data_IF_248874379882
#
_entry.id   IF_248874379882
#
_cell.length_a   1.000
_cell.length_b   1.000
_cell.length_c   1.000
_cell.angle_alpha   90.00
_cell.angle_beta   90.00
_cell.angle_gamma   90.00
#
_symmetry.space_group_name_H-M   'P 1'
#
loop_
_entity.id
_entity.type
_entity.pdbx_description
1 polymer ?
#
# COMPACT_ATOMS: atom_id res chain seq x y z
N UNK A 1 -4.12 -7.49 -9.22
CA UNK A 1 -4.32 -6.04 -9.35
C UNK A 1 -5.49 -5.55 -8.86
N UNK A 2 -6.13 -6.63 -8.03
CA UNK A 2 -7.41 -5.76 -7.14
C UNK A 2 -6.46 -5.06 -5.80
N UNK A 3 -5.64 -5.46 -5.12
CA UNK A 3 -5.05 -4.37 -4.08
C UNK A 3 -4.71 -3.16 -4.90
N UNK A 4 -4.04 -3.11 -6.28
CA UNK A 4 -3.55 -1.70 -6.84
C UNK A 4 -4.81 -1.61 -6.92
N UNK A 5 -5.64 -1.78 -7.28
CA UNK A 5 -6.77 -0.65 -7.47
C UNK A 5 -7.47 -0.55 -5.70
N UNK A 6 -7.45 -1.06 -4.89
CA UNK A 6 -7.68 -0.25 -3.49
C UNK A 6 -6.69 0.39 -3.40
N UNK A 7 -5.32 0.61 -3.80
CA UNK A 7 -4.75 1.38 -3.12
C UNK A 7 -4.80 2.54 -3.93
N UNK A 8 -4.84 2.43 -5.33
CA UNK A 8 -5.29 3.37 -6.33
C UNK A 8 -6.71 4.22 -5.94
N UNK A 9 -7.90 3.54 -5.64
CA UNK A 9 -9.02 3.75 -5.05
C UNK A 9 -9.25 4.45 -4.06
N UNK A 10 -8.07 4.30 -3.07
CA UNK A 10 -8.08 5.25 -1.97
C UNK A 10 -7.64 6.59 -2.24
N UNK A 11 -6.30 6.11 -2.96
CA UNK A 11 -5.79 7.45 -3.78
C UNK A 11 -6.89 8.04 -4.50
N UNK A 12 -7.57 7.80 -5.71
CA UNK A 12 -8.41 8.71 -6.11
C UNK A 12 -9.10 9.27 -5.53
N UNK A 13 -10.16 8.45 -4.41
CA UNK A 13 -11.59 8.96 -3.31
C UNK A 13 -11.20 9.73 -2.86
N UNK A 14 -9.96 10.12 -1.98
CA UNK A 14 -9.08 11.23 -1.30
C UNK A 14 -9.53 12.40 -2.47
N UNK A 15 -9.40 12.76 -3.15
CA UNK A 15 -10.02 13.45 -4.44
C UNK A 15 -8.94 14.75 -4.37
N UNK A 16 -7.64 14.07 -4.05
CA UNK A 16 -6.78 15.21 -3.67
C UNK A 16 -5.16 15.27 -4.14
N UNK A 17 -5.31 14.12 -5.25
CA UNK A 17 -4.29 13.68 -5.87
C UNK A 17 -4.27 14.26 -7.49
N UNK A 18 -2.81 15.36 -7.48
CA UNK A 18 -2.44 15.78 -8.86
C UNK A 18 -2.12 14.48 -10.00
N UNK A 19 -1.48 13.49 -9.63
CA UNK A 19 -0.68 12.83 -10.02
C UNK A 19 -0.70 11.07 -9.72
N UNK A 20 -0.86 9.77 -10.06
CA UNK A 20 0.22 8.71 -9.74
C UNK A 20 0.56 7.73 -10.69
N UNK A 21 1.68 7.61 -10.38
CA UNK A 21 2.79 6.61 -10.88
C UNK A 21 2.95 5.26 -10.16
N UNK A 22 3.08 4.17 -11.16
CA UNK A 22 3.92 3.11 -10.61
C UNK A 22 4.79 2.24 -11.25
N UNK A 23 5.90 1.99 -10.09
CA UNK A 23 6.75 1.23 -10.82
C UNK A 23 6.59 -0.12 -10.45
N UNK A 24 6.84 -1.03 -11.34
CA UNK A 24 7.11 -2.71 -11.32
C UNK A 24 8.24 -3.13 -11.45
N UNK A 25 9.21 -3.51 -10.20
CA UNK A 25 10.41 -3.90 -10.64
C UNK A 25 10.49 -5.55 -10.32
N UNK A 26 11.06 -6.35 -11.11
CA UNK A 26 11.42 -8.07 -10.79
C UNK A 26 12.51 -7.94 -10.02
N UNK A 27 12.74 -8.43 -8.61
CA UNK A 27 14.05 -8.65 -7.98
C UNK A 27 14.22 -9.84 -7.44
N UNK A 28 14.42 -10.72 -7.70
CA UNK A 28 14.82 -12.20 -7.11
C UNK A 28 13.91 -12.66 -6.35
N UNK A 29 12.90 -13.48 -7.24
CA UNK A 29 11.77 -14.12 -6.35
C UNK A 29 10.44 -13.62 -6.30
N UNK A 30 10.53 -11.90 -5.76
CA UNK A 30 9.65 -11.14 -6.11
C UNK A 30 9.74 -9.99 -6.84
N UNK A 31 8.72 -9.71 -6.43
CA UNK A 31 7.87 -8.24 -7.55
C UNK A 31 7.60 -6.93 -6.44
N UNK A 32 8.86 -6.27 -5.82
CA UNK A 32 8.66 -4.74 -5.57
C UNK A 32 7.71 -4.15 -6.42
N UNK A 33 6.48 -3.05 -5.95
CA UNK A 33 5.98 -2.64 -6.58
C UNK A 33 6.15 -1.36 -5.54
N UNK A 34 6.59 0.01 -6.54
CA UNK A 34 6.18 1.31 -5.56
C UNK A 34 5.43 2.17 -6.40
N UNK A 35 4.07 2.56 -5.54
CA UNK A 35 2.92 3.44 -6.03
C UNK A 35 3.61 4.63 -5.63
N UNK A 36 3.77 6.09 -6.55
CA UNK A 36 3.92 6.83 -6.28
C UNK A 36 2.45 8.01 -6.34
N UNK A 37 2.20 8.52 -5.54
CA UNK A 37 1.35 9.39 -5.39
C UNK A 37 1.92 11.27 -5.61
N UNK A 38 1.12 11.87 -6.36
CA UNK A 38 1.94 13.33 -5.96
C UNK A 38 0.22 14.23 -5.48
N UNK A 39 0.35 14.13 -4.19
CA UNK A 39 -0.89 15.07 -3.84
C UNK A 39 -1.60 16.41 -4.14
N UNK A 40 -2.75 17.20 -3.83
CA UNK A 40 -2.70 18.51 -4.31
C UNK A 40 -1.71 19.47 -2.94
N UNK A 41 -1.78 19.03 -1.64
CA UNK A 41 -1.28 19.73 -0.95
C UNK A 41 -0.27 18.66 0.27
N UNK A 42 0.47 19.44 0.76
CA UNK A 42 1.10 18.92 1.61
C UNK A 42 0.27 18.34 2.82
N UNK A 43 -0.50 19.63 3.43
CA UNK A 43 -1.80 19.00 4.50
C UNK A 43 -2.10 17.65 4.26
N UNK A 44 -2.69 17.20 2.99
CA UNK A 44 -3.11 16.08 2.52
C UNK A 44 -2.60 15.18 2.27
N UNK A 45 -1.00 14.88 2.05
CA UNK A 45 -0.32 14.13 2.15
C UNK A 45 0.52 13.83 3.63
N UNK A 46 0.32 14.66 4.68
CA UNK A 46 0.51 14.62 5.91
C UNK A 46 -1.01 13.03 6.58
N UNK A 47 -1.99 13.50 6.30
CA UNK A 47 -2.98 13.13 6.49
C UNK A 47 -3.34 11.65 5.89
N UNK A 48 -2.99 11.42 4.65
CA UNK A 48 -2.62 10.41 3.92
C UNK A 48 -1.73 9.38 4.29
N UNK A 49 -0.43 9.67 4.64
CA UNK A 49 0.52 8.71 5.07
C UNK A 49 0.80 8.57 6.79
N UNK A 50 0.09 9.80 7.70
CA UNK A 50 -0.32 9.60 8.81
C UNK A 50 -1.35 8.44 9.00
N UNK A 51 -2.55 8.31 8.21
CA UNK A 51 -3.77 7.15 8.37
C UNK A 51 -2.82 6.06 7.97
N UNK A 52 -2.47 5.89 6.72
CA UNK A 52 -1.78 4.80 6.17
C UNK A 52 -0.75 4.22 7.24
N UNK A 53 0.26 5.03 7.81
CA UNK A 53 1.01 4.82 9.34
C UNK A 53 0.18 4.17 10.20
N UNK A 54 -0.70 4.65 10.28
CA UNK A 54 -1.60 4.47 11.69
C UNK A 54 -2.29 2.94 11.47
N UNK A 55 -2.65 2.79 10.43
CA UNK A 55 -2.91 1.89 9.86
C UNK A 55 -2.35 0.37 10.17
N UNK A 56 -1.26 1.01 8.96
CA UNK A 56 -0.11 -0.21 8.87
C UNK A 56 0.51 -0.34 10.95
N UNK A 57 0.43 0.17 11.47
CA UNK A 57 0.86 0.16 13.25
C UNK A 57 -0.52 -1.05 13.59
N UNK A 58 -1.38 -0.12 13.54
CA UNK A 58 -2.83 -1.15 14.32
C UNK A 58 -2.39 -2.79 13.13
N UNK A 59 -2.38 -2.84 12.19
CA UNK A 59 -2.09 -4.18 11.34
C UNK A 59 -1.07 -5.03 11.69
N UNK A 60 0.13 -4.23 12.10
CA UNK A 60 1.48 -5.06 12.94
C UNK A 60 0.84 -5.44 14.38
N UNK A 61 0.09 -4.64 15.37
CA UNK A 61 -0.37 -5.20 16.61
C UNK A 61 -1.39 -5.60 16.52
N UNK A 62 -2.35 -5.93 15.72
CA UNK A 62 -3.23 -6.93 15.97
C UNK A 62 -3.06 -8.21 15.93
N UNK A 63 -3.32 -8.85 16.83
CA UNK A 63 -3.39 -10.41 17.03
C UNK A 63 -3.71 -10.85 16.41
N UNK A 64 -2.64 -12.04 15.26
CA UNK A 64 -2.71 -13.01 14.32
C UNK A 64 -3.97 -13.57 15.05
N UNK A 65 -4.50 -13.60 13.83
CA UNK A 65 -6.67 -14.15 14.78
C UNK A 65 -6.23 -15.97 14.45
N UNK A 66 -6.08 -17.00 15.09
CA UNK A 66 -5.50 -17.84 15.31
C UNK A 66 -7.08 -18.84 14.28
N UNK A 67 -8.20 -18.77 13.69
CA UNK A 67 -9.18 -18.95 13.14
C UNK A 67 -9.36 -18.04 11.67
N UNK A 68 -8.34 -17.21 11.45
CA UNK A 68 -8.25 -16.15 10.46
C UNK A 68 -8.21 -17.17 9.06
N UNK A 69 -9.42 -16.97 7.94
CA UNK A 69 -8.85 -17.70 6.56
C UNK A 69 -7.70 -17.21 6.09
N UNK A 70 -7.08 -18.45 5.35
CA UNK A 70 -6.22 -17.96 4.65
C UNK A 70 -6.11 -16.47 4.20
N UNK A 71 -6.87 -16.20 3.49
CA UNK A 71 -6.94 -14.58 2.44
C UNK A 71 -6.84 -13.59 3.32
N UNK A 72 -7.57 -13.73 4.49
CA UNK A 72 -6.87 -12.64 5.44
C UNK A 72 -5.34 -12.62 6.06
N UNK A 73 -4.86 -13.76 6.22
CA UNK A 73 -3.40 -13.79 6.66
C UNK A 73 -2.96 -12.83 5.96
N UNK A 74 -2.53 -13.91 4.60
CA UNK A 74 -2.21 -13.14 3.54
C UNK A 74 -1.90 -11.52 3.52
N UNK A 75 -3.73 -11.01 3.56
CA UNK A 75 -3.83 -9.83 3.50
C UNK A 75 -3.41 -8.95 4.53
N UNK A 76 -3.04 -9.77 5.76
CA UNK A 76 -2.49 -8.83 6.96
C UNK A 76 -0.98 -8.74 6.60
N UNK A 77 -0.25 -9.89 6.36
CA UNK A 77 0.93 -9.65 5.90
C UNK A 77 1.69 -9.08 4.86
N UNK A 78 0.81 -8.91 3.72
CA UNK A 78 1.37 -7.90 2.72
C UNK A 78 0.78 -6.40 3.37
N UNK A 79 0.22 -6.33 4.14
CA UNK A 79 -0.28 -5.00 4.82
C UNK A 79 0.74 -4.70 5.51
N UNK A 80 1.51 -5.34 6.50
CA UNK A 80 2.72 -5.18 7.52
C UNK A 80 3.79 -5.33 6.45
N UNK A 81 4.15 -5.56 5.87
CA UNK A 81 5.44 -5.76 4.44
C UNK A 81 5.03 -4.25 3.94
N UNK A 82 4.10 -3.52 3.18
CA UNK A 82 3.80 -2.16 2.90
C UNK A 82 4.72 -1.11 3.55
N UNK A 83 5.78 -0.34 2.96
CA UNK A 83 6.26 0.88 3.83
C UNK A 83 5.98 2.47 2.85
N UNK A 84 5.58 3.23 4.18
CA UNK A 84 4.69 4.59 3.49
C UNK A 84 6.12 5.40 3.14
N UNK A 85 6.55 6.44 2.55
CA UNK A 85 7.33 7.28 2.83
C UNK A 85 6.48 8.46 2.31
N UNK A 86 6.54 9.72 2.79
CA UNK A 86 6.22 11.07 2.57
C UNK A 86 7.47 12.24 2.47
N UNK A 87 7.11 12.79 1.50
CA UNK A 87 8.14 13.94 0.92
C UNK A 87 7.00 15.09 0.84
N UNK A 88 7.49 16.36 1.22
CA UNK A 88 6.30 16.97 0.80
C UNK A 88 4.85 16.88 0.34
N UNK A 89 4.54 17.00 -0.37
CA UNK A 89 3.31 16.69 -1.41
C UNK A 89 3.27 15.16 -1.68
N UNK A 90 4.50 14.49 -1.72
CA UNK A 90 4.63 13.54 -2.33
C UNK A 90 4.54 12.12 -1.97
N UNK A 91 3.67 10.93 -1.97
CA UNK A 91 3.45 10.17 -1.45
C UNK A 91 4.40 8.57 -1.66
N UNK A 92 5.30 8.00 -1.52
CA UNK A 92 5.66 6.64 -1.92
C UNK A 92 5.08 5.46 -0.76
N UNK A 93 4.16 4.56 -1.80
CA UNK A 93 3.91 3.58 -0.92
C UNK A 93 4.78 2.08 -2.01
N UNK A 94 5.89 1.44 -1.22
CA UNK A 94 6.36 0.24 -1.05
C UNK A 94 5.57 -1.02 -0.98
N UNK A 95 5.19 -2.03 -1.59
CA UNK A 95 4.87 -2.98 -1.35
C UNK A 95 5.37 -4.49 -1.92
N UNK A 96 6.22 -5.13 -1.68
CA UNK A 96 6.94 -6.38 -1.84
C UNK A 96 5.38 -7.46 -2.41
N UNK A 97 5.37 -7.91 -3.51
CA UNK A 97 4.81 -9.03 -3.86
C UNK A 97 5.38 -9.87 -4.38
N UNK A 98 4.48 -11.52 -4.34
CA UNK A 98 5.10 -12.54 -4.93
C UNK A 98 4.41 -12.62 -6.15
N UNK A 99 5.33 -13.58 -6.92
CA UNK A 99 5.02 -14.24 -8.32
C UNK A 99 3.21 -14.51 -8.43
N UNK A 100 3.16 -15.53 -7.24
CA UNK A 100 1.75 -15.94 -7.44
C UNK A 100 0.55 -15.04 -7.39
N UNK A 101 1.36 -13.69 -6.70
CA UNK A 101 -0.18 -12.61 -6.48
C UNK A 101 -0.18 -11.52 -7.46
N UNK A 102 1.20 -11.51 -8.70
CA UNK A 102 1.08 -10.83 -9.56
C UNK A 102 -0.09 -11.61 -10.57
N UNK A 103 0.00 -13.30 -10.93
CA UNK A 103 -0.57 -13.81 -11.77
C UNK A 103 -2.30 -14.22 -10.78
N UNK A 104 -3.29 -14.23 -9.60
CA UNK A 104 -4.09 -14.46 -9.44
C UNK A 104 -4.82 -12.94 -9.68
N UNK A 105 -5.65 -13.86 -10.98
CA UNK A 105 -6.41 -12.74 -11.52
C UNK A 105 -8.12 -12.84 -10.96
#
# INVERSE_FOLDING_TARGET
FAQLDLVAGIVKQLGAVRGVGCALAHEGGGFPVELVAVMRDEETAGLVSGTLNLAQKLASAAPRPANAPAEQREALEHFQQMSVERDADVLSIKIVMTEAQLQAR
#
